data_IF_138876373504
#
_entry.id   IF_138876373504
#
_cell.length_a   1.000
_cell.length_b   1.000
_cell.length_c   1.000
_cell.angle_alpha   90.00
_cell.angle_beta   90.00
_cell.angle_gamma   90.00
#
_symmetry.space_group_name_H-M   'P 1'
#
loop_
_entity.id
_entity.type
_entity.pdbx_description
1 polymer ?
#
# COMPACT_ATOMS: atom_id res chain seq x y z
N UNK A 1 -2.81 -0.13 -29.73
CA UNK A 1 -4.02 -0.53 -28.36
C UNK A 1 -4.58 0.76 -27.76
N UNK A 2 -6.22 0.78 -27.22
CA UNK A 2 -6.42 1.78 -26.91
C UNK A 2 -6.47 1.30 -25.39
N UNK A 3 -5.66 1.50 -24.13
CA UNK A 3 -5.48 1.03 -22.68
C UNK A 3 -6.16 1.88 -21.83
N UNK A 4 -7.43 1.85 -21.20
CA UNK A 4 -7.77 2.64 -20.32
C UNK A 4 -7.35 1.97 -19.23
N UNK A 5 -6.67 2.39 -17.58
CA UNK A 5 -6.18 2.19 -16.55
C UNK A 5 -6.68 3.26 -15.49
N UNK A 6 -7.85 2.59 -14.57
CA UNK A 6 -8.43 3.34 -13.00
C UNK A 6 -6.90 3.27 -12.33
N UNK A 7 -6.99 4.62 -12.09
CA UNK A 7 -5.87 5.19 -10.80
C UNK A 7 -6.75 6.45 -10.51
N UNK A 8 -7.99 5.55 -10.03
CA UNK A 8 -8.93 6.66 -8.95
C UNK A 8 -7.87 7.73 -8.34
N UNK A 9 -7.07 6.90 -7.08
CA UNK A 9 -6.71 7.65 -5.59
C UNK A 9 -5.04 8.03 -5.79
N UNK A 10 -4.60 8.75 -7.38
CA UNK A 10 -3.45 8.43 -7.65
C UNK A 10 -2.96 10.46 -7.32
N UNK A 11 -3.95 11.01 -7.64
CA UNK A 11 -3.81 12.60 -7.32
C UNK A 11 -4.39 13.11 -5.52
N UNK A 12 -4.47 12.31 -5.34
CA UNK A 12 -4.75 12.50 -3.67
C UNK A 12 -3.46 12.66 -2.85
N UNK A 13 -3.69 13.60 -1.54
CA UNK A 13 -2.75 14.01 -1.48
C UNK A 13 -1.76 13.23 -0.31
N UNK A 14 -2.14 12.26 0.38
CA UNK A 14 -1.71 11.14 1.13
C UNK A 14 -2.39 9.74 0.59
N UNK A 15 -1.15 9.01 0.04
CA UNK A 15 -1.02 7.96 -0.76
C UNK A 15 -1.03 6.88 0.24
N UNK A 16 -1.51 5.87 -0.21
CA UNK A 16 -0.99 4.58 0.92
C UNK A 16 -0.51 3.60 -0.71
N UNK A 17 -0.23 2.30 0.27
CA UNK A 17 0.47 1.16 -1.03
C UNK A 17 0.01 0.67 -2.30
N UNK A 18 -1.51 0.62 -2.11
CA UNK A 18 -2.20 0.10 -3.83
C UNK A 18 -1.78 1.58 -5.00
N UNK A 19 -1.80 2.68 -4.26
CA UNK A 19 -2.36 3.96 -4.76
C UNK A 19 -0.61 4.17 -5.70
N UNK A 20 0.41 3.90 -4.72
CA UNK A 20 1.95 3.49 -4.69
C UNK A 20 2.37 2.93 -6.20
N UNK A 21 1.21 1.34 -5.77
CA UNK A 21 1.44 0.42 -7.06
C UNK A 21 1.45 1.14 -8.09
N UNK A 22 -0.10 1.11 -8.12
CA UNK A 22 -0.78 1.80 -9.49
C UNK A 22 0.10 3.05 -10.17
N UNK A 23 0.87 4.06 -9.22
CA UNK A 23 1.50 5.29 -9.94
C UNK A 23 2.76 4.51 -10.20
N UNK A 24 3.53 4.21 -9.61
CA UNK A 24 4.79 4.25 -10.18
C UNK A 24 4.71 2.86 -11.59
N UNK A 25 3.85 1.74 -11.36
CA UNK A 25 3.05 0.81 -12.64
C UNK A 25 3.10 1.86 -13.75
N UNK A 26 2.28 2.85 -13.75
CA UNK A 26 1.89 3.92 -14.76
C UNK A 26 3.09 4.44 -15.29
N UNK A 27 3.82 4.84 -14.64
CA UNK A 27 5.25 5.72 -14.93
C UNK A 27 6.35 5.03 -15.61
N UNK A 28 6.57 3.33 -15.45
CA UNK A 28 7.25 3.01 -15.82
C UNK A 28 6.40 2.52 -17.23
N UNK A 29 5.73 2.09 -17.19
CA UNK A 29 4.56 1.48 -18.71
C UNK A 29 4.63 3.15 -19.27
N UNK A 30 4.67 4.41 -18.82
CA UNK A 30 5.35 5.40 -19.62
C UNK A 30 6.73 5.62 -20.31
N UNK A 31 7.57 5.03 -19.52
CA UNK A 31 8.83 5.19 -19.98
C UNK A 31 9.34 4.18 -20.76
N UNK A 32 8.42 2.70 -21.29
CA UNK A 32 9.16 1.98 -21.70
C UNK A 32 7.94 1.36 -23.17
N UNK A 33 6.69 1.82 -22.54
CA UNK A 33 5.59 1.51 -24.16
C UNK A 33 5.33 2.65 -24.93
N UNK A 34 5.98 2.39 -26.22
CA UNK A 34 5.25 4.33 -26.98
C UNK A 34 4.37 3.20 -28.06
N UNK A 35 3.69 1.61 -28.10
CA UNK A 35 2.65 1.62 -29.36
C UNK A 35 1.62 1.50 -28.82
N UNK A 36 0.93 1.49 -27.42
CA UNK A 36 -0.51 1.42 -26.99
C UNK A 36 -0.31 2.72 -26.58
N UNK A 37 -1.75 3.25 -26.97
CA UNK A 37 -2.51 5.07 -25.79
C UNK A 37 -2.77 4.18 -25.29
N UNK A 38 -2.30 5.27 -23.93
CA UNK A 38 -2.85 5.14 -22.43
C UNK A 38 -4.21 6.26 -21.97
N UNK A 39 -5.11 5.89 -21.53
CA UNK A 39 -6.33 6.80 -20.74
C UNK A 39 -6.21 6.35 -19.44
N UNK A 40 -5.60 7.53 -18.30
CA UNK A 40 -5.44 7.15 -17.16
C UNK A 40 -6.35 7.98 -16.38
N UNK A 41 -7.16 6.91 -15.90
CA UNK A 41 -8.64 7.44 -15.43
C UNK A 41 -8.41 7.57 -13.82
N UNK A 42 -8.54 8.91 -13.39
CA UNK A 42 -8.27 9.33 -12.09
C UNK A 42 -9.45 10.43 -11.33
N UNK A 43 -9.11 10.42 -10.11
CA UNK A 43 -10.40 11.41 -9.52
C UNK A 43 -9.53 12.84 -9.28
N UNK A 44 -10.00 13.77 -9.48
CA UNK A 44 -9.53 15.23 -8.59
C UNK A 44 -8.80 15.26 -7.73
N UNK A 45 -7.85 15.96 -7.63
CA UNK A 45 -7.16 15.67 -6.21
C UNK A 45 -5.56 16.60 -6.42
N UNK A 46 -5.06 17.28 -5.39
CA UNK A 46 -3.85 17.92 -5.22
C UNK A 46 -2.57 17.92 -5.45
N UNK A 47 -2.49 16.34 -5.49
CA UNK A 47 -1.02 15.86 -6.29
C UNK A 47 -0.92 15.51 -7.61
N UNK A 48 -0.38 16.28 -8.20
CA UNK A 48 0.25 16.53 -9.41
C UNK A 48 0.67 15.32 -10.18
N UNK A 49 0.95 14.39 -9.23
CA UNK A 49 2.45 13.51 -9.54
C UNK A 49 2.57 12.75 -10.51
N UNK A 50 1.62 12.52 -11.67
CA UNK A 50 1.88 12.22 -13.06
C UNK A 50 1.43 13.02 -14.30
N UNK A 51 2.55 13.82 -15.24
CA UNK A 51 2.23 14.24 -16.04
C UNK A 51 1.89 13.26 -17.73
N UNK A 52 1.02 13.79 -18.33
CA UNK A 52 0.89 13.47 -19.78
C UNK A 52 1.80 13.22 -20.68
N UNK A 53 1.69 12.27 -21.84
CA UNK A 53 3.01 12.57 -22.91
C UNK A 53 2.22 11.58 -24.15
N UNK A 54 2.81 12.04 -25.24
CA UNK A 54 2.17 11.76 -26.46
C UNK A 54 1.24 10.80 -26.37
N UNK A 55 1.62 9.19 -25.55
CA UNK A 55 0.61 8.06 -26.02
C UNK A 55 0.07 7.77 -24.29
N UNK A 56 0.15 9.15 -23.49
CA UNK A 56 -0.94 8.98 -22.58
C UNK A 56 -1.28 10.15 -21.95
N UNK A 57 -2.63 9.74 -21.77
CA UNK A 57 -3.75 10.50 -21.30
C UNK A 57 -4.37 10.72 -20.05
N UNK A 58 -4.57 12.14 -19.32
CA UNK A 58 -4.95 12.08 -17.67
C UNK A 58 -6.61 12.51 -18.10
N UNK A 59 -7.60 11.88 -17.52
CA UNK A 59 -8.59 11.75 -17.76
C UNK A 59 -9.63 11.57 -16.20
N UNK A 60 -9.65 12.93 -16.53
CA UNK A 60 -10.57 13.44 -14.72
C UNK A 60 -12.31 12.50 -14.76
N UNK A 61 -12.27 12.36 -13.41
CA UNK A 61 -13.90 11.79 -13.67
C UNK A 61 -14.03 12.04 -11.93
N UNK A 62 -14.77 13.35 -11.98
CA UNK A 62 -15.26 13.95 -10.64
C UNK A 62 -16.83 13.46 -10.55
N UNK A 63 -16.85 12.33 -9.22
CA UNK A 63 -17.89 11.87 -8.64
C UNK A 63 -17.79 11.68 -7.04
N UNK A 64 -18.98 12.13 -6.14
CA UNK A 64 -18.85 12.36 -4.59
C UNK A 64 -18.63 11.22 -4.32
N UNK A 65 -18.52 9.87 -4.74
CA UNK A 65 -18.36 8.94 -3.73
C UNK A 65 -17.22 7.60 -5.03
N UNK A 66 -16.71 6.93 -3.87
CA UNK A 66 -15.58 5.54 -4.66
C UNK A 66 -16.82 5.04 -5.72
N UNK A 67 -17.75 4.61 -5.19
CA UNK A 67 -18.51 3.56 -5.42
C UNK A 67 -19.34 4.42 -7.11
N UNK A 68 -19.95 5.87 -6.85
CA UNK A 68 -20.17 6.25 -7.73
C UNK A 68 -19.30 6.48 -8.84
N UNK A 69 -17.90 7.10 -8.69
CA UNK A 69 -16.86 7.07 -9.38
C UNK A 69 -17.02 5.57 -10.20
N UNK A 70 -16.75 4.89 -9.60
CA UNK A 70 -16.43 3.09 -10.50
C UNK A 70 -17.65 2.90 -11.00
N UNK A 71 -18.95 2.53 -10.46
CA UNK A 71 -19.73 2.04 -11.15
C UNK A 71 -20.91 3.17 -12.26
N UNK A 72 -20.76 4.34 -11.83
CA UNK A 72 -21.50 5.30 -13.12
C UNK A 72 -20.04 5.95 -13.91
N UNK A 73 -19.73 6.42 -13.17
CA UNK A 73 -18.62 7.53 -14.04
C UNK A 73 -17.41 6.87 -14.77
N UNK A 74 -16.62 5.75 -14.34
CA UNK A 74 -15.79 4.87 -15.21
C UNK A 74 -16.72 4.48 -16.19
N UNK A 75 -17.70 3.30 -16.45
CA UNK A 75 -18.38 3.26 -17.20
C UNK A 75 -18.82 4.38 -17.95
N UNK A 76 -19.39 5.39 -17.77
CA UNK A 76 -20.17 6.32 -18.91
C UNK A 76 -18.64 7.21 -19.89
N UNK A 77 -17.49 6.77 -18.91
CA UNK A 77 -16.22 7.41 -19.64
C UNK A 77 -15.67 6.54 -20.71
N UNK A 78 -16.08 5.53 -20.22
CA UNK A 78 -15.56 4.26 -21.12
C UNK A 78 -16.06 4.27 -22.11
N UNK A 79 -17.54 4.58 -22.41
CA UNK A 79 -18.23 4.46 -23.66
C UNK A 79 -17.84 5.58 -24.87
N UNK A 80 -17.01 6.86 -24.25
CA UNK A 80 -16.54 7.75 -25.08
C UNK A 80 -15.16 7.49 -25.38
N UNK A 81 -14.16 7.03 -24.49
CA UNK A 81 -12.99 6.58 -25.15
C UNK A 81 -12.73 5.62 -25.79
N UNK A 82 -14.15 4.10 -25.54
CA UNK A 82 -14.02 3.29 -26.57
C UNK A 82 -12.71 2.58 -26.34
N UNK A 83 -12.29 2.11 -25.00
CA UNK A 83 -10.55 1.48 -25.24
C UNK A 83 -10.93 -0.30 -25.89
N UNK A 84 -10.18 -0.06 -26.13
CA UNK A 84 -9.82 -2.08 -25.95
C UNK A 84 -9.54 -2.96 -25.00
N UNK A 85 -8.93 -2.49 -23.82
CA UNK A 85 -8.50 -2.90 -22.87
C UNK A 85 -8.72 -1.81 -21.40
N UNK A 86 -10.09 -2.35 -20.67
CA UNK A 86 -9.80 -1.78 -18.92
C UNK A 86 -8.52 -2.49 -17.88
N UNK A 87 -8.05 -2.01 -17.30
CA UNK A 87 -7.45 -2.63 -15.86
C UNK A 87 -7.71 -1.58 -15.11
N UNK A 88 -8.15 -2.30 -13.88
CA UNK A 88 -8.45 -2.00 -12.55
C UNK A 88 -6.95 -2.38 -11.75
N UNK A 89 -6.64 -1.01 -11.05
CA UNK A 89 -5.37 -1.35 -10.11
C UNK A 89 -6.12 -1.55 -8.96
N UNK A 90 -7.33 -1.49 -8.37
CA UNK A 90 -7.54 -1.01 -7.09
C UNK A 90 -8.36 -2.40 -6.57
N UNK A 91 -8.52 -3.79 -7.00
CA UNK A 91 -9.47 -4.57 -6.44
C UNK A 91 -10.57 -4.67 -6.71
N UNK A 92 -11.26 -3.76 -7.03
CA UNK A 92 -12.67 -3.98 -7.65
C UNK A 92 -12.68 -3.13 -9.36
N UNK A 93 -13.88 -3.50 -9.82
CA UNK A 93 -14.03 -2.91 -11.31
C UNK A 93 -16.13 -2.64 -11.33
N UNK A 94 -16.12 -1.63 -12.48
CA UNK A 94 -17.07 -1.97 -12.93
C UNK A 94 -18.31 -3.22 -12.77
N UNK A 95 -19.31 -3.35 -12.57
CA UNK A 95 -20.28 -4.39 -12.12
C UNK A 95 -20.75 -4.57 -13.84
N UNK A 96 -20.89 -3.85 -14.47
CA UNK A 96 -21.48 -3.36 -15.93
C UNK A 96 -20.38 -2.53 -16.65
N UNK A 97 -19.00 -3.75 -17.10
CA UNK A 97 -18.56 -2.91 -18.01
C UNK A 97 -18.59 -3.72 -19.37
N UNK A 98 -18.35 -3.51 -20.54
CA UNK A 98 -18.17 -3.63 -21.91
C UNK A 98 -16.86 -4.20 -22.41
N UNK A 99 -16.11 -3.18 -21.90
CA UNK A 99 -14.32 -3.29 -22.44
C UNK A 99 -13.74 -4.66 -21.70
N UNK A 100 -13.43 -5.53 -22.39
CA UNK A 100 -12.69 -6.37 -21.91
C UNK A 100 -11.82 -5.56 -20.77
N UNK A 101 -11.52 -6.63 -19.40
CA UNK A 101 -11.36 -6.19 -18.11
C UNK A 101 -10.13 -6.96 -17.81
N UNK A 102 -9.30 -6.50 -17.18
CA UNK A 102 -8.12 -6.96 -16.58
C UNK A 102 -7.89 -6.14 -15.36
N UNK A 103 -7.85 -7.20 -13.88
CA UNK A 103 -8.31 -6.66 -12.55
C UNK A 103 -6.81 -7.01 -11.86
N UNK A 104 -6.12 -6.07 -10.85
CA UNK A 104 -5.16 -6.28 -9.76
C UNK A 104 -5.80 -6.26 -9.08
N UNK A 105 -5.55 -7.56 -8.07
CA UNK A 105 -6.91 -8.51 -7.14
C UNK A 105 -5.36 -8.33 -6.02
N UNK A 106 -4.95 -7.60 -5.13
CA UNK A 106 -3.58 -7.13 -4.24
C UNK A 106 -3.98 -8.20 -3.19
N UNK A 107 -5.35 -8.17 -2.46
CA UNK A 107 -5.67 -9.81 -1.46
C UNK A 107 -6.84 -9.74 -1.56
N UNK A 108 -7.44 -10.68 -0.67
CA UNK A 108 -9.00 -11.30 -0.47
C UNK A 108 -9.16 -10.63 1.15
N UNK A 109 -8.21 -10.35 1.64
CA UNK A 109 -8.45 -9.88 3.28
C UNK A 109 -9.76 -9.54 3.66
N UNK A 110 -10.66 -8.55 2.61
CA UNK A 110 -11.92 -8.66 2.76
C UNK A 110 -12.95 -9.28 2.95
N UNK A 111 -12.84 -10.46 2.19
CA UNK A 111 -13.44 -11.70 2.03
C UNK A 111 -13.21 -12.87 3.20
N UNK A 112 -12.18 -12.73 4.27
CA UNK A 112 -11.93 -13.23 4.96
C UNK A 112 -12.99 -12.87 6.56
N UNK A 113 -13.20 -13.96 7.53
CA UNK A 113 -13.42 -13.57 8.88
C UNK A 113 -13.00 -12.36 9.21
N UNK A 114 -13.80 -11.47 10.04
CA UNK A 114 -13.58 -10.61 10.82
C UNK A 114 -12.11 -11.02 11.89
N UNK A 115 -11.04 -10.00 11.85
CA UNK A 115 -10.02 -10.04 12.88
C UNK A 115 -10.04 -8.96 13.25
N UNK A 116 -10.72 -8.32 14.44
CA UNK A 116 -11.09 -7.39 15.37
C UNK A 116 -11.96 -6.56 15.65
N UNK A 117 -12.34 -5.44 16.87
CA UNK A 117 -13.65 -5.40 16.65
C UNK A 117 -13.56 -4.10 16.59
N UNK A 118 -12.70 -2.91 16.41
CA UNK A 118 -12.66 -1.40 16.31
C UNK A 118 -12.43 -1.32 14.80
N UNK A 119 -13.32 -1.11 13.65
CA UNK A 119 -13.40 -0.73 11.96
C UNK A 119 -14.29 0.49 12.31
N UNK A 120 -13.36 1.68 11.42
CA UNK A 120 -14.52 2.45 11.64
C UNK A 120 -15.50 2.61 10.46
N UNK A 121 -16.82 3.76 10.39
CA UNK A 121 -17.95 3.26 9.68
C UNK A 121 -18.00 3.09 8.32
N UNK A 122 -16.34 4.07 8.16
CA UNK A 122 -15.85 3.75 6.11
C UNK A 122 -15.55 2.58 5.80
N UNK A 123 -14.90 2.22 6.75
CA UNK A 123 -13.93 1.05 6.63
C UNK A 123 -15.04 -0.30 6.53
N UNK A 124 -16.10 -0.26 7.50
CA UNK A 124 -16.98 -0.84 7.01
C UNK A 124 -17.80 -1.49 6.05
N UNK A 125 -18.11 0.20 5.38
CA UNK A 125 -18.83 0.54 4.43
C UNK A 125 -17.85 -0.27 3.15
N UNK A 126 -16.61 0.43 2.67
CA UNK A 126 -15.57 -0.34 1.93
C UNK A 126 -15.24 -1.77 2.04
N UNK A 127 -15.78 -2.40 3.05
CA UNK A 127 -15.68 -3.94 2.97
C UNK A 127 -16.83 -4.66 2.35
N UNK A 128 -17.63 -3.91 2.74
CA UNK A 128 -19.15 -4.76 2.50
C UNK A 128 -19.38 -4.45 0.94
N UNK A 129 -19.18 -3.21 0.01
CA UNK A 129 -18.90 -3.10 -1.09
C UNK A 129 -17.40 -3.83 -2.20
N UNK A 130 -16.65 -4.03 -1.49
CA UNK A 130 -15.84 -5.09 -1.97
C UNK A 130 -16.15 -6.66 -1.79
N UNK A 131 -16.86 -6.84 -0.97
CA UNK A 131 -17.29 -8.44 -0.74
C UNK A 131 -18.78 -8.40 -1.73
N UNK A 132 -19.55 -7.25 -1.97
CA UNK A 132 -20.68 -7.72 -3.57
C UNK A 132 -19.93 -7.00 -4.14
N UNK A 133 -18.90 -6.73 -4.92
CA UNK A 133 -18.86 -6.30 -6.47
C UNK A 133 -17.71 -7.34 -6.63
N UNK A 134 -16.70 -7.78 -5.40
CA UNK A 134 -15.44 -8.14 -6.16
C UNK A 134 -15.96 -9.81 -6.26
N UNK A 135 -16.62 -10.56 -5.90
CA UNK A 135 -17.11 -12.11 -6.39
C UNK A 135 -17.69 -12.34 -7.93
N UNK A 136 -18.79 -10.83 -7.90
CA UNK A 136 -19.13 -10.55 -9.29
C UNK A 136 -18.82 -10.23 -10.83
N UNK A 137 -17.62 -9.52 -10.33
CA UNK A 137 -16.51 -9.29 -11.40
C UNK A 137 -15.25 -10.11 -11.94
N UNK A 138 -15.09 -11.35 -10.62
CA UNK A 138 -14.11 -11.98 -11.10
C UNK A 138 -14.25 -12.73 -12.25
N UNK A 139 -15.29 -13.24 -12.35
CA UNK A 139 -15.77 -14.13 -13.68
C UNK A 139 -15.73 -13.34 -14.84
N UNK A 140 -15.69 -11.91 -14.58
CA UNK A 140 -15.77 -10.90 -16.43
C UNK A 140 -14.39 -11.04 -16.71
N UNK A 141 -13.54 -10.60 -15.64
CA UNK A 141 -12.44 -10.82 -16.03
C UNK A 141 -11.42 -11.78 -17.05
N UNK A 142 -10.69 -11.08 -18.05
CA UNK A 142 -9.92 -11.67 -18.78
C UNK A 142 -8.69 -12.37 -17.98
N UNK A 143 -8.32 -11.41 -17.10
CA UNK A 143 -7.05 -11.78 -16.37
C UNK A 143 -7.14 -11.21 -14.94
N UNK A 144 -6.85 -12.05 -14.46
CA UNK A 144 -6.40 -11.64 -13.02
C UNK A 144 -5.30 -11.21 -12.65
N UNK A 145 -4.45 -10.58 -12.10
CA UNK A 145 -3.42 -10.24 -11.59
C UNK A 145 -3.20 -9.69 -10.25
N UNK A 146 -2.12 -10.66 -9.11
CA UNK A 146 -2.17 -10.55 -8.09
C UNK A 146 -0.21 -10.35 -7.67
N UNK A 147 -0.18 -9.66 -7.18
CA UNK A 147 1.12 -9.16 -6.13
C UNK A 147 1.80 -10.37 -5.87
N UNK A 148 1.96 -11.63 -5.48
CA UNK A 148 2.84 -12.53 -4.89
C UNK A 148 2.06 -14.02 -5.75
N UNK A 149 3.22 -15.11 -4.85
CA UNK A 149 2.69 -16.81 -4.93
C UNK A 149 1.75 -16.70 -3.83
N UNK A 150 2.03 -16.36 -3.20
CA UNK A 150 1.33 -16.37 -1.65
C UNK A 150 -0.24 -16.29 -1.86
N UNK A 151 -0.26 -14.82 -2.29
CA UNK A 151 -1.43 -14.20 -2.65
C UNK A 151 -2.30 -15.16 -3.90
N UNK A 152 -1.68 -15.61 -5.13
CA UNK A 152 -2.21 -16.54 -6.18
C UNK A 152 -2.60 -17.65 -5.08
N UNK A 153 -1.61 -18.36 -4.59
CA UNK A 153 -2.82 -19.26 -4.41
C UNK A 153 -3.42 -19.74 -2.89
N UNK A 154 -3.69 -18.24 -2.01
CA UNK A 154 -4.27 -17.91 -1.28
C UNK A 154 -5.71 -17.82 -2.18
N UNK A 155 -5.77 -16.75 -2.97
CA UNK A 155 -7.04 -16.48 -3.46
C UNK A 155 -7.75 -17.65 -4.51
N UNK A 156 -6.48 -19.02 -5.34
CA UNK A 156 -7.15 -19.35 -5.52
C UNK A 156 -7.74 -20.93 -4.33
N UNK A 157 -7.35 -20.95 -3.85
CA UNK A 157 -7.62 -22.17 -2.45
C UNK A 157 -9.16 -21.36 -2.19
N UNK A 158 -9.19 -20.29 -1.32
CA UNK A 158 -10.20 -19.30 -1.11
C UNK A 158 -11.38 -19.29 -1.64
N UNK A 159 -11.47 -19.26 -3.29
CA UNK A 159 -12.04 -18.76 -4.27
C UNK A 159 -12.46 -20.57 -5.16
N UNK A 160 -11.98 -21.61 -4.82
CA UNK A 160 -12.05 -22.54 -5.66
C UNK A 160 -11.47 -22.54 -7.06
N UNK A 161 -10.43 -21.43 -7.31
CA UNK A 161 -10.38 -21.64 -8.56
C UNK A 161 -8.89 -22.10 -9.64
N UNK A 162 -8.95 -22.32 -10.85
CA UNK A 162 -7.94 -22.90 -11.10
C UNK A 162 -6.30 -21.38 -11.31
N UNK A 163 -5.26 -22.22 -10.74
CA UNK A 163 -4.32 -21.12 -10.65
C UNK A 163 -4.01 -20.35 -12.23
N UNK A 164 -4.15 -21.18 -13.42
CA UNK A 164 -4.42 -20.63 -14.88
C UNK A 164 -5.11 -19.65 -14.99
N UNK A 165 -6.09 -18.54 -14.21
CA UNK A 165 -6.45 -17.56 -14.34
C UNK A 165 -5.89 -16.63 -13.62
N UNK A 166 -5.03 -16.42 -13.18
CA UNK A 166 -4.14 -15.62 -11.90
C UNK A 166 -2.73 -15.45 -12.36
N UNK A 167 -2.31 -14.00 -12.64
CA UNK A 167 -0.84 -13.85 -12.61
C UNK A 167 -0.45 -13.29 -12.06
N UNK A 168 0.73 -14.23 -10.94
CA UNK A 168 1.56 -13.05 -10.15
C UNK A 168 2.58 -11.91 -10.74
N UNK A 169 2.37 -11.13 -10.37
CA UNK A 169 3.49 -9.89 -11.12
C UNK A 169 3.63 -8.90 -10.02
N UNK A 170 5.13 -9.72 -9.61
CA UNK A 170 5.76 -9.27 -8.22
C UNK A 170 5.29 -7.53 -7.63
N UNK A 171 5.06 -6.62 -7.11
CA UNK A 171 5.30 -5.48 -6.62
C UNK A 171 7.07 -5.09 -6.72
N UNK A 172 7.48 -3.94 -7.24
CA UNK A 172 8.79 -3.36 -7.06
C UNK A 172 8.61 -2.55 -6.18
N UNK A 173 9.35 -1.49 -5.89
CA UNK A 173 9.97 -0.38 -5.24
C UNK A 173 10.02 0.68 -6.03
N UNK A 174 9.67 2.25 -5.79
CA UNK A 174 10.16 3.56 -6.75
C UNK A 174 11.79 3.61 -6.52
N UNK A 175 12.61 4.30 -7.81
CA UNK A 175 13.56 4.28 -7.82
C UNK A 175 14.30 5.53 -6.83
N UNK A 176 13.21 6.23 -6.12
CA UNK A 176 13.75 7.49 -5.15
C UNK A 176 14.48 6.50 -3.85
N UNK A 177 13.57 5.48 -3.69
CA UNK A 177 14.40 4.62 -2.55
C UNK A 177 16.09 4.04 -2.98
N UNK A 178 16.84 4.95 -2.23
CA UNK A 178 18.43 3.87 -2.76
C UNK A 178 18.83 4.92 -1.46
N UNK A 179 20.37 4.55 -1.24
CA UNK A 179 21.50 5.24 -0.24
C UNK A 179 21.12 6.14 -0.32
N UNK A 180 21.13 6.96 0.89
CA UNK A 180 20.83 8.58 0.86
C UNK A 180 22.21 8.81 2.06
N UNK A 181 23.69 9.58 1.62
CA UNK A 181 24.39 10.03 2.23
C UNK A 181 24.46 10.88 3.67
N UNK A 182 23.31 12.06 3.32
CA UNK A 182 23.23 13.12 3.54
C UNK A 182 21.77 13.20 4.15
N UNK A 183 21.20 12.05 4.76
CA UNK A 183 20.20 11.82 5.43
C UNK A 183 20.11 12.90 6.80
N UNK A 184 20.87 13.01 7.49
CA UNK A 184 21.01 13.64 8.45
C UNK A 184 19.87 15.13 9.12
N UNK A 185 19.92 16.03 8.21
CA UNK A 185 19.11 17.38 7.51
C UNK A 185 17.54 16.50 7.79
N UNK A 186 17.45 15.43 7.36
CA UNK A 186 15.42 15.02 7.13
C UNK A 186 15.44 14.58 8.55
N UNK A 187 16.30 13.80 9.44
CA UNK A 187 16.26 12.75 9.95
C UNK A 187 15.96 13.50 11.22
N UNK A 188 16.52 14.81 11.41
CA UNK A 188 16.74 15.80 12.50
C UNK A 188 15.05 16.00 12.79
N UNK A 189 14.47 16.41 12.05
CA UNK A 189 13.31 16.91 11.56
C UNK A 189 12.16 15.64 12.39
N UNK A 190 12.29 14.82 12.38
CA UNK A 190 11.39 13.84 13.10
C UNK A 190 11.98 13.12 14.29
N UNK A 191 13.64 12.55 14.62
CA UNK A 191 14.09 11.86 15.50
C UNK A 191 15.36 12.71 16.66
N UNK A 192 16.04 13.53 15.52
CA UNK A 192 17.33 14.03 16.22
C UNK A 192 18.10 13.23 16.64
N UNK A 193 18.84 11.80 16.54
CA UNK A 193 19.46 11.50 16.67
C UNK A 193 20.02 10.29 15.75
N UNK A 194 21.27 9.43 15.22
CA UNK A 194 21.57 9.04 14.25
C UNK A 194 21.54 7.48 14.23
N UNK A 195 21.31 7.28 15.39
CA UNK A 195 20.59 5.86 16.02
C UNK A 195 19.50 5.22 15.98
N UNK A 196 18.85 4.67 15.55
CA UNK A 196 17.58 4.17 15.78
C UNK A 196 17.17 3.29 15.39
N UNK A 197 16.03 2.59 15.88
CA UNK A 197 15.21 1.41 14.73
C UNK A 197 13.90 2.14 14.41
N UNK A 198 13.38 1.91 12.96
CA UNK A 198 12.52 2.32 12.53
C UNK A 198 10.89 1.48 12.30
N UNK A 199 9.90 1.94 12.31
CA UNK A 199 8.89 1.10 12.17
C UNK A 199 7.62 2.29 11.60
N UNK A 200 6.95 1.30 10.49
CA UNK A 200 5.76 1.85 10.34
C UNK A 200 4.76 1.53 10.83
N UNK A 201 4.17 2.42 11.75
CA UNK A 201 3.10 2.11 12.56
C UNK A 201 1.67 1.91 11.75
N UNK A 202 0.57 1.05 12.22
CA UNK A 202 -0.61 1.25 11.52
C UNK A 202 -1.52 1.00 12.71
N UNK A 203 -2.75 1.05 12.78
CA UNK A 203 -3.92 0.86 13.82
C UNK A 203 -4.56 -0.91 13.32
N UNK A 204 -4.25 -1.20 12.18
CA UNK A 204 -4.59 -2.74 11.59
C UNK A 204 -3.91 -3.49 12.69
N UNK A 205 -4.54 -4.57 13.49
CA UNK A 205 -3.93 -5.26 14.16
C UNK A 205 -2.83 -6.46 13.50
N UNK A 206 -3.12 -6.75 11.81
CA UNK A 206 -2.30 -7.44 11.40
C UNK A 206 -0.53 -6.81 11.45
N UNK A 207 -0.78 -5.48 11.73
CA UNK A 207 0.68 -4.94 11.80
C UNK A 207 1.01 -5.19 13.09
N UNK A 208 0.91 -5.32 14.16
CA UNK A 208 1.12 -6.18 15.33
C UNK A 208 1.92 -4.68 15.95
N UNK A 209 2.01 -4.20 16.11
CA UNK A 209 1.74 -2.44 17.08
C UNK A 209 2.20 -2.82 18.82
N UNK A 210 1.18 -3.36 18.91
CA UNK A 210 1.40 -3.74 20.33
C UNK A 210 2.59 -4.48 21.08
N UNK A 211 2.33 -5.62 19.79
CA UNK A 211 3.19 -6.51 20.27
C UNK A 211 4.96 -5.81 20.27
N UNK A 212 5.18 -5.15 18.94
CA UNK A 212 6.38 -4.42 18.81
C UNK A 212 6.47 -3.32 20.32
N UNK A 213 5.79 -3.14 20.63
CA UNK A 213 6.10 -1.70 21.88
C UNK A 213 6.54 -2.69 23.02
N UNK A 214 5.72 -3.81 23.31
CA UNK A 214 6.27 -5.00 24.55
C UNK A 214 7.82 -5.66 24.32
N UNK A 215 7.90 -5.98 22.81
CA UNK A 215 9.45 -6.69 22.63
C UNK A 215 10.25 -5.08 22.49
N UNK A 216 9.83 -4.20 22.17
CA UNK A 216 10.71 -2.97 22.68
C UNK A 216 10.83 -2.59 24.28
N UNK A 217 10.25 -2.56 24.88
CA UNK A 217 10.33 -2.76 26.40
C UNK A 217 11.14 -3.69 26.66
N UNK A 218 11.19 -4.43 26.31
CA UNK A 218 12.35 -5.85 26.81
C UNK A 218 13.59 -5.34 26.27
N UNK A 219 13.45 -5.17 24.81
CA UNK A 219 15.06 -4.70 24.16
C UNK A 219 15.48 -3.25 25.73
N UNK A 220 14.64 -2.25 25.74
CA UNK A 220 15.03 -1.60 26.72
C UNK A 220 15.71 -1.93 27.96
N UNK A 221 14.82 -2.69 28.43
CA UNK A 221 15.18 -3.55 29.88
C UNK A 221 16.82 -4.30 29.85
N UNK A 222 17.04 -4.81 28.49
CA UNK A 222 18.13 -5.78 28.43
C UNK A 222 19.43 -5.03 27.27
N UNK A 223 19.24 -4.08 27.09
CA UNK A 223 20.53 -3.36 26.15
C UNK A 223 20.98 -2.53 27.31
N UNK A 224 22.38 -2.84 27.32
CA UNK A 224 23.45 -1.23 28.03
C UNK A 224 23.50 -0.57 27.37
N UNK A 225 22.87 0.00 25.98
CA UNK A 225 22.81 1.14 25.01
C UNK A 225 21.66 0.97 24.28
N UNK A 226 20.58 1.47 24.91
CA UNK A 226 19.34 1.00 24.15
C UNK A 226 19.11 2.54 22.87
N UNK A 227 18.67 2.24 21.45
CA UNK A 227 18.17 2.78 20.89
C UNK A 227 16.76 3.66 20.95
N UNK A 228 16.50 4.56 20.35
CA UNK A 228 15.23 5.14 20.50
C UNK A 228 14.94 4.32 19.10
N UNK A 229 13.51 4.69 19.39
CA UNK A 229 12.16 3.92 18.21
C UNK A 229 11.48 5.12 17.61
N UNK A 230 11.64 5.25 16.47
CA UNK A 230 10.52 5.69 15.22
C UNK A 230 9.90 5.25 14.80
N UNK A 231 8.40 5.90 15.62
CA UNK A 231 7.49 5.25 15.01
C UNK A 231 6.62 5.73 13.94
N UNK A 232 6.37 6.01 12.47
CA UNK A 232 5.61 6.23 11.57
C UNK A 232 4.09 6.04 11.47
N UNK A 233 3.43 6.80 10.64
CA UNK A 233 1.83 6.61 10.09
C UNK A 233 0.83 6.51 11.98
N UNK A 234 1.03 6.78 12.56
CA UNK A 234 0.67 6.92 13.97
C UNK A 234 0.36 8.37 14.72
N UNK A 235 -0.59 8.39 15.03
CA UNK A 235 -0.99 9.62 16.25
C UNK A 235 -0.77 9.68 17.41
N UNK A 236 -0.20 10.14 18.14
CA UNK A 236 0.01 10.70 19.42
C UNK A 236 -1.36 9.71 20.35
N UNK A 237 -1.81 10.19 20.13
CA UNK A 237 -2.72 9.55 20.66
C UNK A 237 -3.53 8.17 20.89
N UNK A 238 -3.03 7.40 19.33
CA UNK A 238 -3.00 6.29 19.09
C UNK A 238 -1.61 5.56 20.33
N UNK A 239 -0.71 6.04 20.46
CA UNK A 239 0.45 5.15 20.89
C UNK A 239 0.35 5.40 21.89
N UNK A 240 -0.24 6.84 22.97
CA UNK A 240 -0.58 6.38 24.23
C UNK A 240 -1.88 5.56 24.40
N UNK A 241 -2.90 5.25 23.89
CA UNK A 241 -3.98 4.58 23.82
C UNK A 241 -3.32 2.79 24.13
N UNK A 242 -2.31 2.49 23.34
CA UNK A 242 -1.42 1.36 22.81
C UNK A 242 -0.43 1.30 24.67
N UNK A 243 0.09 2.59 24.86
CA UNK A 243 1.00 2.54 26.07
C UNK A 243 0.20 2.74 27.43
N UNK A 244 -0.93 2.70 27.61
CA UNK A 244 -1.74 2.77 28.72
C UNK A 244 -2.65 1.66 28.69
N UNK A 245 -2.92 0.90 27.76
CA UNK A 245 -3.80 -0.25 27.97
C UNK A 245 -2.56 -1.68 27.98
N UNK A 246 -1.41 -1.50 27.58
CA UNK A 246 -0.22 -2.34 27.80
C UNK A 246 0.79 -2.44 28.83
N UNK A 247 0.01 -1.32 29.54
CA UNK A 247 1.11 -0.79 30.79
C UNK A 247 2.67 -0.30 30.46
N UNK A 248 2.79 0.06 29.35
CA UNK A 248 3.74 0.28 28.73
C UNK A 248 4.42 1.87 28.69
N UNK A 249 3.65 2.48 29.88
CA UNK A 249 3.98 4.07 29.83
C UNK A 249 5.54 4.51 30.13
N UNK A 250 5.92 3.90 30.92
CA UNK A 250 7.34 3.63 30.89
C UNK A 250 8.72 3.74 30.28
N UNK A 251 8.35 3.16 28.79
CA UNK A 251 8.86 3.68 27.51
C UNK A 251 9.11 4.55 26.71
N UNK A 252 8.06 5.94 27.33
CA UNK A 252 7.44 6.75 26.32
C UNK A 252 8.39 7.77 26.31
N UNK A 253 9.79 7.96 26.89
CA UNK A 253 10.92 8.83 26.56
C UNK A 253 11.69 8.81 25.57
N UNK A 254 11.87 7.19 25.35
CA UNK A 254 12.67 6.45 24.19
C UNK A 254 11.18 6.58 22.65
N UNK A 255 10.06 6.71 22.41
CA UNK A 255 9.31 6.73 21.41
C UNK A 255 9.39 7.91 20.99
N UNK A 256 9.44 7.78 19.35
CA UNK A 256 9.29 9.30 18.37
C UNK A 256 8.54 8.86 17.53
N UNK A 257 7.19 9.57 17.42
CA UNK A 257 6.15 9.23 16.94
C UNK A 257 5.42 10.39 16.22
N UNK A 258 6.08 10.98 14.55
CA UNK A 258 5.87 12.29 14.23
C UNK A 258 4.21 12.37 13.73
N UNK A 259 3.87 10.90 13.43
CA UNK A 259 2.70 10.98 12.84
C UNK A 259 2.72 10.44 11.13
N UNK A 260 1.94 10.80 9.99
CA UNK A 260 2.22 10.66 8.71
C UNK A 260 3.56 11.61 8.41
N UNK A 261 4.59 10.40 7.89
CA UNK A 261 6.18 11.13 7.49
C UNK A 261 5.91 11.30 5.43
N UNK A 262 5.66 12.17 4.75
CA UNK A 262 5.62 12.35 3.38
C UNK A 262 6.37 10.99 3.16
N UNK A 263 6.02 10.47 1.73
CA UNK A 263 7.49 9.32 1.10
C UNK A 263 8.50 10.13 0.51
N UNK A 264 8.96 11.33 -0.42
CA UNK A 264 9.98 11.48 0.11
C UNK A 264 11.30 11.58 1.24
N UNK A 265 10.65 11.69 2.33
CA UNK A 265 11.33 11.41 3.40
C UNK A 265 12.12 10.28 3.64
N UNK A 266 11.22 9.50 3.44
CA UNK A 266 11.16 7.96 3.59
C UNK A 266 13.00 7.17 3.57
N UNK A 267 13.32 7.52 2.37
CA UNK A 267 14.69 7.34 1.89
C UNK A 267 15.80 7.44 3.02
N UNK A 268 15.69 9.26 3.07
CA UNK A 268 16.59 9.36 4.44
C UNK A 268 16.27 8.90 5.44
N UNK A 269 15.11 8.33 6.09
CA UNK A 269 14.32 7.87 7.49
C UNK A 269 15.00 6.51 7.69
N UNK A 270 15.19 5.39 6.39
CA UNK A 270 15.86 4.26 6.16
C UNK A 270 17.14 4.19 6.03
N UNK A 271 17.64 5.14 5.09
CA UNK A 271 19.26 5.31 5.10
C UNK A 271 20.08 5.40 6.56
N UNK A 272 19.48 6.09 7.47
CA UNK A 272 19.46 6.76 8.55
C UNK A 272 19.30 5.71 9.79
N UNK A 273 18.44 4.62 9.38
CA UNK A 273 18.21 3.87 10.27
C UNK A 273 19.45 2.62 10.65
N UNK A 274 19.32 2.47 12.26
CA UNK A 274 20.39 1.06 12.25
C UNK A 274 19.43 -0.30 11.96
N UNK A 275 18.26 -0.40 12.06
CA UNK A 275 17.09 -0.80 11.69
C UNK A 275 15.73 -0.82 11.17
N UNK A 276 15.26 -1.56 9.90
CA UNK A 276 13.82 -0.92 9.97
C UNK A 276 12.87 -2.70 10.89
N UNK A 277 12.08 -2.56 11.41
CA UNK A 277 11.34 -3.61 12.29
C UNK A 277 10.21 -3.77 11.39
N UNK A 278 10.05 -4.70 10.81
CA UNK A 278 8.81 -5.23 9.82
C UNK A 278 8.05 -6.53 10.58
N UNK A 279 7.18 -6.40 11.93
CA UNK A 279 6.56 -7.38 12.16
C UNK A 279 5.16 -7.65 12.02
N UNK A 280 4.53 -7.02 10.62
CA UNK A 280 3.38 -7.85 10.31
C UNK A 280 2.78 -8.93 10.56
N UNK A 281 1.68 -9.72 10.68
CA UNK A 281 1.01 -10.94 10.65
C UNK A 281 1.19 -11.50 9.80
N UNK A 282 -0.01 -10.17 8.85
CA UNK A 282 -0.73 -10.58 7.53
C UNK A 282 -0.27 -9.49 6.75
N UNK A 283 0.92 -9.81 5.30
CA UNK A 283 0.89 -8.97 4.31
C UNK A 283 0.28 -9.49 2.80
N UNK A 284 0.48 -9.02 1.69
CA UNK A 284 -0.06 -9.51 0.74
C UNK A 284 1.36 -9.52 -0.27
N UNK A 285 2.43 -8.66 0.02
CA UNK A 285 3.74 -8.32 -0.75
C UNK A 285 4.84 -8.10 0.37
N UNK A 286 4.45 -6.88 1.14
CA UNK A 286 5.71 -6.28 2.23
C UNK A 286 6.46 -5.22 1.25
N UNK A 287 5.81 -4.20 0.56
CA UNK A 287 6.79 -3.10 -0.05
C UNK A 287 7.71 -2.71 0.88
N UNK A 288 7.60 -2.10 1.83
CA UNK A 288 8.51 -1.42 2.71
C UNK A 288 9.69 -2.38 3.24
N UNK A 289 10.18 -3.71 3.27
CA UNK A 289 10.70 -4.21 3.07
C UNK A 289 11.96 -4.27 2.35
N UNK A 290 11.06 -3.90 0.73
CA UNK A 290 12.02 -4.18 -0.52
C UNK A 290 12.72 -1.97 -0.40
N UNK A 291 11.49 -1.47 0.23
CA UNK A 291 12.30 0.26 0.24
C UNK A 291 12.94 0.57 1.41
N UNK A 292 13.22 -0.32 2.28
CA UNK A 292 14.73 -0.70 3.20
C UNK A 292 15.45 -0.99 2.86
N UNK A 293 15.65 -1.99 2.07
CA UNK A 293 16.60 -2.53 1.43
C UNK A 293 17.16 -2.22 0.37
N UNK A 294 16.69 -1.11 -0.57
CA UNK A 294 16.93 -0.32 -1.54
C UNK A 294 18.13 0.70 -0.70
N UNK A 295 17.10 1.07 0.38
CA UNK A 295 18.35 2.50 0.87
C UNK A 295 19.07 1.58 1.58
N UNK A 296 19.71 0.50 1.76
CA UNK A 296 21.12 -0.01 2.31
C UNK A 296 20.38 -0.46 4.13
N UNK A 297 19.59 -0.42 4.31
CA UNK A 297 18.82 -0.55 5.78
C UNK A 297 18.81 -2.47 5.89
N UNK A 298 18.84 -2.49 7.49
CA UNK A 298 18.80 -3.92 8.08
C UNK A 298 17.69 -3.77 8.15
N UNK A 299 16.90 -5.35 7.84
CA UNK A 299 15.59 -5.48 7.98
C UNK A 299 15.52 -6.53 8.91
N UNK A 300 14.94 -6.37 10.01
CA UNK A 300 14.43 -7.30 10.98
C UNK A 300 12.19 -7.85 10.87
N UNK A 301 12.52 -8.46 10.00
CA UNK A 301 11.48 -9.49 9.93
C UNK A 301 10.78 -10.29 10.89
N UNK A 302 9.35 -10.08 11.40
CA UNK A 302 8.66 -11.03 11.99
C UNK A 302 8.29 -12.53 11.21
N UNK A 303 7.92 -13.41 11.58
CA UNK A 303 8.05 -15.07 11.28
C UNK A 303 6.71 -14.79 10.20
N UNK A 304 6.00 -14.46 10.19
CA UNK A 304 4.77 -14.12 9.64
C UNK A 304 4.77 -13.20 8.10
N UNK A 305 5.61 -12.10 8.17
CA UNK A 305 6.45 -11.76 6.75
C UNK A 305 7.59 -12.26 5.90
N UNK A 306 7.97 -13.47 6.66
CA UNK A 306 8.83 -14.01 5.97
C UNK A 306 7.78 -15.37 5.13
N UNK A 307 6.71 -15.32 4.51
CA UNK A 307 5.88 -16.08 3.79
C UNK A 307 6.19 -16.20 2.36
N UNK A 308 6.60 -15.10 2.02
CA UNK A 308 6.92 -15.21 0.36
C UNK A 308 8.16 -14.93 0.29
N UNK A 309 8.85 -15.87 0.09
CA UNK A 309 10.89 -15.32 -0.27
C UNK A 309 10.90 -14.65 -1.80
N UNK A 310 11.37 -13.50 -2.04
CA UNK A 310 11.70 -12.80 -2.63
C UNK A 310 13.67 -13.26 -2.89
#
# INVERSE_FOLDING_TARGET
MKIAIEAQRIFRKEKHGMDYVALETIREIQKIDRQNEYFILVSPGEDRCLQESDNMHIVQIDYPSYPLWEQIGLPSTLKKIQPDLLHCTGNTAPLWCHTPLILTLHDIIFLEPKQGKNQSVYQKLGRCYRRFVVPRILNKCRKIITVSNFEREHICKFLHWEPKKITTVYNGYSSHFRPITEYQAVTQKYIGTEHYFFFLGNTDPKKNTARILQAYRHYLNTSSQPLPLLIADLKEEVINNYLRTYGLTDIKSMLYYPGYIPNKDLPALYSGATAFIYTSLRESFGIPILEAMACGTPVKIGRASCRERV
#
